data_IF_268501153275
#
_entry.id   IF_268501153275
#
_cell.length_a   1.000
_cell.length_b   1.000
_cell.length_c   1.000
_cell.angle_alpha   90.00
_cell.angle_beta   90.00
_cell.angle_gamma   90.00
#
_symmetry.space_group_name_H-M   'P 1'
#
loop_
_entity.id
_entity.type
_entity.pdbx_description
1 polymer ?
#
# COMPACT_ATOMS: atom_id res chain seq x y z
N UNK A 1 10.35 -3.74 1.66
CA UNK A 1 10.56 -2.65 1.15
C UNK A 1 10.69 -3.17 -0.68
N UNK A 2 9.47 -4.12 -0.88
CA UNK A 2 9.56 -5.14 -1.52
C UNK A 2 8.17 -4.64 -2.86
N UNK A 3 8.42 -3.52 -3.53
CA UNK A 3 7.45 -3.07 -4.28
C UNK A 3 8.16 -2.21 -5.41
N UNK A 4 8.89 -2.46 -6.09
CA UNK A 4 9.45 -1.76 -7.61
C UNK A 4 8.50 -0.83 -8.02
N UNK A 5 8.51 0.74 -7.70
CA UNK A 5 7.42 1.30 -8.43
C UNK A 5 6.53 1.94 -7.62
N UNK A 6 6.60 1.57 -6.19
CA UNK A 6 6.22 2.48 -4.98
C UNK A 6 7.26 2.94 -4.19
N UNK A 7 7.35 3.89 -3.73
CA UNK A 7 8.45 4.29 -3.19
C UNK A 7 8.01 4.94 -1.97
N UNK A 8 8.98 5.38 -0.92
CA UNK A 8 8.67 5.88 0.40
C UNK A 8 7.66 6.73 0.53
N UNK A 9 7.95 7.85 -0.82
CA UNK A 9 6.39 8.53 -0.55
C UNK A 9 5.04 7.80 -1.00
N UNK A 10 4.80 7.38 -2.31
CA UNK A 10 3.88 6.50 -2.80
C UNK A 10 3.41 5.62 -1.50
N UNK A 11 4.37 5.00 -0.68
CA UNK A 11 3.52 4.49 0.12
C UNK A 11 3.19 5.10 1.51
N UNK A 12 3.79 6.24 1.92
CA UNK A 12 3.30 7.16 2.44
C UNK A 12 1.59 7.49 2.47
N UNK A 13 1.27 8.26 1.02
CA UNK A 13 0.12 8.51 0.53
C UNK A 13 -1.17 7.55 0.97
N UNK A 14 -0.59 5.82 0.20
CA UNK A 14 -1.57 5.09 0.10
C UNK A 14 -1.74 4.66 1.27
N UNK A 15 -0.92 4.36 2.59
CA UNK A 15 -1.03 4.22 3.75
C UNK A 15 -2.18 5.89 4.78
N UNK A 16 -1.79 6.50 4.27
CA UNK A 16 -2.13 8.00 4.35
C UNK A 16 -3.64 7.61 3.83
N UNK A 17 -4.23 6.98 3.07
CA UNK A 17 -4.93 7.10 2.11
C UNK A 17 -6.45 6.15 2.98
N UNK A 18 -5.68 4.62 3.09
CA UNK A 18 -5.83 3.68 3.28
C UNK A 18 -6.30 4.04 5.24
N UNK A 19 -5.87 5.20 5.76
CA UNK A 19 -5.78 4.99 7.53
C UNK A 19 -5.34 4.12 8.10
N UNK A 20 -3.97 3.68 7.64
CA UNK A 20 -2.79 2.65 7.91
C UNK A 20 -2.08 3.37 8.90
N UNK A 21 -1.55 3.06 9.71
CA UNK A 21 -0.36 3.67 10.78
C UNK A 21 1.37 3.05 9.62
N UNK A 22 2.23 3.85 9.54
CA UNK A 22 3.22 3.63 8.88
C UNK A 22 4.07 2.69 9.61
N UNK A 23 4.27 2.36 10.58
CA UNK A 23 4.46 1.32 11.80
C UNK A 23 4.15 0.08 11.51
N UNK A 24 2.71 0.07 11.51
CA UNK A 24 1.61 -1.44 11.34
C UNK A 24 2.44 -2.60 10.71
N UNK A 25 2.24 -3.80 11.31
CA UNK A 25 3.14 -4.72 10.71
C UNK A 25 2.06 -5.57 9.70
N UNK A 26 2.62 -6.14 9.00
CA UNK A 26 1.53 -7.08 7.73
C UNK A 26 1.03 -7.97 8.79
N UNK A 27 1.34 -8.26 9.86
CA UNK A 27 0.76 -9.53 11.13
C UNK A 27 -0.50 -8.39 11.55
N UNK A 28 -0.62 -7.30 11.68
CA UNK A 28 -1.70 -6.42 12.15
C UNK A 28 -2.43 -5.86 11.45
N UNK A 29 -2.27 -5.31 10.45
CA UNK A 29 -3.09 -5.26 9.38
C UNK A 29 -5.00 -6.21 8.87
N UNK A 30 -5.82 -5.71 8.95
CA UNK A 30 -6.88 -6.20 8.86
C UNK A 30 -7.08 -6.86 7.07
N UNK A 31 -7.97 -7.77 6.82
CA UNK A 31 -8.17 -8.03 5.35
C UNK A 31 -8.36 -7.07 4.53
N UNK A 32 -10.01 -6.18 5.17
CA UNK A 32 -10.60 -4.88 5.16
C UNK A 32 -9.48 -3.94 4.72
N UNK A 33 -8.39 -3.69 5.27
CA UNK A 33 -7.26 -2.54 5.13
C UNK A 33 -6.19 -3.25 4.11
N UNK A 34 -6.08 -4.29 4.10
CA UNK A 34 -5.49 -4.97 2.43
C UNK A 34 -6.62 -4.55 1.38
N UNK A 35 -7.43 -4.92 1.61
CA UNK A 35 -8.12 -4.94 0.04
C UNK A 35 -8.23 -2.95 -0.09
N UNK A 36 -8.09 -2.01 0.21
CA UNK A 36 -8.43 -0.93 0.58
C UNK A 36 -6.88 -0.44 0.11
N UNK A 37 -6.17 -1.24 0.39
CA UNK A 37 -4.40 -0.63 0.05
C UNK A 37 -4.40 -1.60 -1.30
N UNK A 38 -4.91 -2.89 -1.67
CA UNK A 38 -5.08 -3.04 -3.35
C UNK A 38 -5.94 -2.66 -4.16
N UNK A 39 -7.15 -1.60 -4.10
CA UNK A 39 -7.68 -0.63 -4.74
C UNK A 39 -6.78 0.41 -4.90
N UNK A 40 -6.59 0.78 -3.69
CA UNK A 40 -5.45 2.37 -3.96
C UNK A 40 -3.99 2.20 -4.90
N UNK A 41 -3.55 1.10 -4.01
CA UNK A 41 -2.29 0.32 -5.42
C UNK A 41 -2.59 0.15 -6.83
N UNK A 42 -3.92 -0.49 -7.20
CA UNK A 42 -4.63 -0.50 -7.94
C UNK A 42 -4.30 1.00 -9.48
N UNK A 43 -5.09 2.47 -8.43
CA UNK A 43 -4.99 3.18 -8.92
C UNK A 43 -4.09 3.99 -9.65
N UNK A 44 -2.75 3.23 -9.08
CA UNK A 44 -1.03 3.37 -9.60
C UNK A 44 -0.66 2.48 -10.19
N UNK A 45 -0.43 2.80 -11.32
CA UNK A 45 0.46 1.57 -11.97
C UNK A 45 1.96 1.20 -11.41
N UNK A 46 1.72 -0.01 -11.08
CA UNK A 46 2.80 -0.57 -10.20
C UNK A 46 3.52 -1.67 -11.36
N UNK A 47 4.94 -1.88 -11.54
CA UNK A 47 5.55 -2.88 -12.43
C UNK A 47 5.69 -4.04 -11.74
N UNK A 48 4.34 -4.91 -11.60
CA UNK A 48 3.59 -6.20 -11.49
C UNK A 48 3.06 -6.27 -13.04
N UNK A 49 2.76 -5.11 -13.79
CA UNK A 49 2.05 -5.47 -15.37
C UNK A 49 3.27 -5.55 -16.43
N UNK A 50 4.42 -5.84 -15.72
CA UNK A 50 5.15 -6.21 -17.01
C UNK A 50 6.38 -7.30 -16.75
#
# INVERSE_FOLDING_TARGET
>A
TSIYGVGKTRSKAILAAAGIAEDVKISELSEEQIDTLRDEVAKFVVEGDL
#
